data_IF_516257584212
#
_entry.id   IF_516257584212
#
_cell.length_a   1.000
_cell.length_b   1.000
_cell.length_c   1.000
_cell.angle_alpha   90.00
_cell.angle_beta   90.00
_cell.angle_gamma   90.00
#
_symmetry.space_group_name_H-M   'P 1'
#
loop_
_entity.id
_entity.type
_entity.pdbx_description
1 polymer ?
#
# COMPACT_ATOMS: atom_id res chain seq x y z
N UNK A 1 80.24 -32.92 -26.39
CA UNK A 1 78.99 -32.93 -27.10
C UNK A 1 77.84 -33.58 -26.21
N UNK A 2 77.57 -33.00 -25.23
CA UNK A 2 76.55 -33.86 -24.62
C UNK A 2 75.11 -32.77 -24.80
N UNK A 3 74.09 -34.19 -25.06
CA UNK A 3 72.77 -33.61 -25.31
C UNK A 3 72.09 -33.02 -24.35
N UNK A 4 71.36 -32.04 -25.24
CA UNK A 4 70.17 -31.57 -24.44
C UNK A 4 69.18 -32.68 -24.11
N UNK A 5 68.67 -32.73 -23.20
CA UNK A 5 67.25 -33.54 -22.64
C UNK A 5 66.46 -32.71 -22.27
N UNK A 6 65.69 -32.79 -23.48
CA UNK A 6 64.00 -32.06 -22.87
C UNK A 6 62.97 -32.38 -21.54
N UNK A 7 62.82 -31.54 -20.92
CA UNK A 7 62.15 -31.51 -19.90
C UNK A 7 60.46 -31.88 -20.47
N UNK A 8 60.22 -33.53 -19.46
CA UNK A 8 58.95 -33.92 -19.90
C UNK A 8 57.73 -33.03 -18.92
N UNK A 9 57.31 -32.38 -19.76
CA UNK A 9 56.14 -30.70 -19.39
C UNK A 9 55.02 -32.37 -19.16
N UNK A 10 55.18 -32.39 -18.06
CA UNK A 10 54.07 -33.21 -17.40
C UNK A 10 52.49 -32.14 -17.01
N UNK A 11 51.64 -32.13 -18.04
CA UNK A 11 50.62 -31.58 -18.27
C UNK A 11 49.38 -31.59 -17.45
N UNK A 12 49.64 -31.10 -16.29
CA UNK A 12 48.55 -31.04 -15.30
C UNK A 12 47.46 -30.12 -15.46
N UNK A 13 46.59 -30.99 -16.28
CA UNK A 13 45.00 -29.91 -16.94
C UNK A 13 44.79 -29.26 -15.71
N UNK A 14 44.37 -27.97 -15.90
CA UNK A 14 43.57 -26.74 -14.96
C UNK A 14 42.87 -28.19 -14.32
N UNK A 15 42.26 -27.45 -12.51
CA UNK A 15 41.20 -28.21 -12.27
C UNK A 15 39.62 -27.77 -13.01
N UNK A 16 39.14 -28.60 -13.60
CA UNK A 16 37.79 -28.58 -14.10
C UNK A 16 36.94 -28.02 -13.08
N UNK A 17 36.82 -26.11 -12.95
CA UNK A 17 35.15 -25.78 -12.29
C UNK A 17 34.15 -26.82 -12.25
N UNK A 18 33.97 -26.97 -11.29
CA UNK A 18 32.79 -27.92 -11.02
C UNK A 18 31.71 -27.11 -11.16
N UNK A 19 30.93 -27.11 -12.23
CA UNK A 19 29.80 -26.59 -12.76
C UNK A 19 29.16 -26.60 -11.48
N UNK A 20 28.50 -25.25 -10.83
CA UNK A 20 27.85 -25.61 -9.82
C UNK A 20 26.63 -25.78 -10.31
N UNK A 21 25.80 -26.63 -9.98
CA UNK A 21 24.50 -27.39 -10.17
C UNK A 21 23.23 -26.57 -9.73
N UNK A 22 22.85 -25.97 -10.68
CA UNK A 22 22.09 -25.11 -11.12
C UNK A 22 21.08 -25.74 -10.82
N UNK A 23 20.24 -25.58 -9.14
CA UNK A 23 19.06 -26.05 -9.11
C UNK A 23 18.19 -26.09 -9.92
N UNK A 24 17.39 -27.29 -10.31
CA UNK A 24 16.54 -27.26 -11.16
C UNK A 24 15.63 -26.13 -11.07
N UNK A 25 14.96 -25.41 -12.03
CA UNK A 25 13.68 -24.48 -11.94
C UNK A 25 12.98 -24.87 -11.33
N UNK A 26 12.78 -25.07 -9.38
CA UNK A 26 11.55 -25.53 -8.99
C UNK A 26 10.31 -25.21 -9.69
N UNK A 27 9.76 -26.38 -10.05
CA UNK A 27 8.62 -26.31 -10.89
C UNK A 27 7.69 -25.25 -9.63
N UNK A 28 7.47 -24.14 -10.42
CA UNK A 28 6.37 -23.27 -9.13
C UNK A 28 5.26 -24.02 -9.02
N UNK A 29 5.14 -24.77 -8.57
CA UNK A 29 3.83 -25.27 -7.75
C UNK A 29 3.03 -24.06 -7.19
N UNK A 30 2.27 -23.70 -7.86
CA UNK A 30 1.27 -22.71 -7.36
C UNK A 30 1.14 -22.56 -5.87
N UNK A 31 1.80 -21.53 -5.61
CA UNK A 31 1.46 -21.58 -3.70
C UNK A 31 0.15 -21.21 -3.82
N UNK A 32 -0.73 -22.10 -3.32
CA UNK A 32 -2.20 -21.70 -2.68
C UNK A 32 -2.40 -20.20 -2.48
N UNK A 33 -0.98 -19.71 -1.46
CA UNK A 33 -0.97 -18.06 -1.00
C UNK A 33 -1.32 -16.82 -2.21
N UNK A 34 -0.53 -18.00 -3.97
CA UNK A 34 -0.35 -16.32 -4.63
C UNK A 34 -1.78 -15.66 -5.05
N UNK A 35 -1.48 -14.30 -5.20
CA UNK A 35 -2.71 -13.44 -6.24
C UNK A 35 -2.08 -13.21 -7.27
N UNK A 36 -3.34 -13.09 -7.96
CA UNK A 36 -3.67 -12.93 -9.08
C UNK A 36 -3.28 -11.20 -9.19
N UNK A 37 -2.45 -11.08 -10.67
CA UNK A 37 -2.56 -9.53 -10.71
C UNK A 37 -3.54 -8.96 -11.45
N UNK A 38 -4.02 -10.11 -12.63
CA UNK A 38 -4.98 -9.19 -13.36
C UNK A 38 -6.20 -9.51 -12.71
N UNK A 39 -6.49 -10.19 -11.78
CA UNK A 39 -7.77 -10.17 -10.77
C UNK A 39 -8.05 -9.14 -9.99
N UNK A 40 -6.43 -8.84 -9.41
CA UNK A 40 -6.03 -7.09 -8.55
C UNK A 40 -6.91 -5.98 -9.59
N UNK A 41 -6.15 -6.18 -10.72
CA UNK A 41 -6.34 -4.92 -11.41
C UNK A 41 -7.82 -4.88 -11.77
N UNK A 42 -8.60 -5.99 -12.43
CA UNK A 42 -9.79 -5.82 -12.49
C UNK A 42 -11.00 -5.54 -11.33
N UNK A 43 -10.45 -5.76 -9.89
CA UNK A 43 -11.02 -6.17 -8.95
C UNK A 43 -10.76 -4.38 -8.61
N UNK A 44 -9.68 -3.73 -9.02
CA UNK A 44 -9.49 -2.03 -8.68
C UNK A 44 -10.35 -1.14 -10.49
N UNK A 45 -11.06 -1.63 -10.86
CA UNK A 45 -12.07 -0.90 -11.59
C UNK A 45 -12.72 -0.35 -10.59
N UNK A 46 -13.60 -0.64 -9.47
CA UNK A 46 -13.92 -0.11 -8.41
C UNK A 46 -12.72 0.17 -7.51
N UNK A 47 -12.47 1.90 -7.18
CA UNK A 47 -11.05 1.99 -6.68
C UNK A 47 -10.86 1.37 -5.25
N UNK A 48 -9.73 1.02 -4.79
CA UNK A 48 -9.26 0.44 -3.71
C UNK A 48 -9.65 -1.08 -3.45
N UNK A 49 -10.25 -1.64 -4.34
CA UNK A 49 -10.63 -3.30 -4.45
C UNK A 49 -9.51 -4.06 -4.53
N UNK A 50 -9.11 -3.57 -5.76
CA UNK A 50 -7.50 -4.88 -5.82
C UNK A 50 -6.63 -4.48 -4.90
N UNK A 51 -6.51 -3.73 -4.06
CA UNK A 51 -5.34 -3.69 -3.03
C UNK A 51 -5.56 -4.15 -2.00
N UNK A 52 -6.97 -4.00 -1.31
CA UNK A 52 -7.83 -5.00 -0.69
C UNK A 52 -7.61 -5.90 -0.94
N UNK A 53 -7.77 -6.79 -1.73
CA UNK A 53 -7.69 -8.28 -2.46
C UNK A 53 -6.59 -8.52 -2.21
N UNK A 54 -5.17 -7.57 -2.43
CA UNK A 54 -4.11 -8.44 -2.33
C UNK A 54 -3.97 -8.63 -0.34
N UNK A 55 -4.37 -7.52 0.32
CA UNK A 55 -4.44 -7.34 1.27
C UNK A 55 -3.63 -5.38 2.05
N UNK A 56 -3.66 -5.28 1.22
CA UNK A 56 -2.98 -3.51 1.08
C UNK A 56 -4.12 -2.50 1.66
N UNK A 57 -4.93 -2.94 2.75
CA UNK A 57 -6.15 -2.25 3.12
C UNK A 57 -5.79 -0.92 3.47
N UNK A 58 -4.67 -0.25 3.94
CA UNK A 58 -5.22 1.15 4.06
C UNK A 58 -4.80 1.94 2.42
N UNK A 59 -4.10 1.11 1.93
CA UNK A 59 -4.05 1.71 0.71
C UNK A 59 -5.27 1.81 -0.14
N UNK A 60 -6.08 0.50 -0.32
CA UNK A 60 -7.24 0.72 -0.55
C UNK A 60 -8.55 1.50 -0.38
N UNK A 61 -8.29 1.77 1.05
CA UNK A 61 -8.91 2.83 1.78
C UNK A 61 -8.83 3.95 0.98
N UNK A 62 -7.27 4.24 1.15
CA UNK A 62 -6.86 5.69 0.83
C UNK A 62 -7.59 6.09 -0.86
N UNK A 63 -7.20 5.20 -1.66
CA UNK A 63 -7.78 4.77 -3.23
C UNK A 63 -9.09 5.27 -3.01
N UNK A 64 -10.13 4.43 -2.51
CA UNK A 64 -11.56 5.01 -2.25
C UNK A 64 -11.97 6.19 -1.97
N UNK A 65 -11.39 6.68 -0.77
CA UNK A 65 -11.45 8.11 -0.35
C UNK A 65 -11.11 9.11 -1.35
N UNK A 66 -10.18 9.00 -1.82
CA UNK A 66 -9.73 10.22 -2.92
C UNK A 66 -10.35 10.04 -4.10
N UNK A 67 -10.78 9.20 -4.58
CA UNK A 67 -12.07 9.30 -5.82
C UNK A 67 -13.18 9.92 -5.63
N UNK A 68 -14.38 8.84 -3.70
CA UNK A 68 -15.13 9.13 -3.25
C UNK A 68 -15.04 10.98 -3.30
N UNK A 69 -14.40 11.71 -2.39
CA UNK A 69 -14.11 13.29 -2.34
C UNK A 69 -14.06 13.93 -4.01
N UNK A 70 -13.12 13.46 -4.90
CA UNK A 70 -13.33 13.78 -6.10
C UNK A 70 -14.48 14.18 -6.89
N UNK A 71 -15.25 12.76 -6.72
CA UNK A 71 -16.48 12.94 -6.96
C UNK A 71 -17.75 13.70 -6.22
N UNK A 72 -17.57 14.10 -5.36
CA UNK A 72 -18.18 14.82 -4.08
C UNK A 72 -17.90 16.50 -4.58
N UNK A 73 -16.26 16.33 -4.99
CA UNK A 73 -16.51 18.16 -5.89
C UNK A 73 -17.02 18.04 -7.20
N UNK A 74 -16.60 16.93 -8.09
CA UNK A 74 -17.26 17.64 -9.58
C UNK A 74 -18.82 17.43 -9.51
N UNK A 75 -19.51 16.49 -8.48
CA UNK A 75 -20.88 16.86 -8.43
C UNK A 75 -21.60 17.76 -7.24
N UNK A 76 -20.86 18.45 -6.54
CA UNK A 76 -21.00 19.66 -5.72
C UNK A 76 -21.34 20.77 -6.77
N UNK A 77 -20.17 21.21 -7.51
CA UNK A 77 -20.94 22.05 -8.86
C UNK A 77 -19.66 23.48 -7.97
N UNK A 78 -19.39 23.27 -6.25
CA UNK A 78 -18.42 24.35 -5.83
C UNK A 78 -17.21 24.74 -6.56
N UNK A 79 -16.24 23.71 -7.14
CA UNK A 79 -15.32 24.06 -8.04
C UNK A 79 -15.28 24.15 -9.21
N UNK A 80 -16.33 25.01 -10.20
CA UNK A 80 -16.80 24.22 -11.64
C UNK A 80 -15.62 24.87 -12.45
N UNK A 81 -14.98 26.02 -11.99
CA UNK A 81 -13.56 26.57 -12.76
C UNK A 81 -12.35 25.30 -12.60
N UNK A 82 -12.27 24.76 -11.86
CA UNK A 82 -11.34 23.69 -11.81
C UNK A 82 -11.66 22.38 -11.88
N UNK A 83 -13.17 22.06 -12.72
CA UNK A 83 -13.59 20.72 -12.95
C UNK A 83 -12.81 19.97 -14.09
N UNK A 84 -12.18 20.57 -15.08
CA UNK A 84 -11.25 20.00 -16.23
C UNK A 84 -10.44 19.71 -15.41
N UNK A 85 -9.24 20.14 -14.45
CA UNK A 85 -8.44 19.99 -13.81
C UNK A 85 -8.33 18.65 -12.67
N UNK A 86 -9.92 18.73 -11.31
CA UNK A 86 -10.06 17.57 -11.15
C UNK A 86 -10.67 16.12 -12.21
N UNK A 87 -11.48 16.69 -13.08
CA UNK A 87 -11.50 15.22 -14.21
C UNK A 87 -10.41 14.98 -15.16
N UNK A 88 -9.37 15.61 -15.56
CA UNK A 88 -8.23 14.76 -15.72
C UNK A 88 -7.34 14.12 -14.60
N UNK A 89 -7.15 15.01 -13.23
CA UNK A 89 -6.54 14.18 -12.15
C UNK A 89 -7.22 12.66 -12.13
N UNK A 90 -8.77 13.04 -11.92
CA UNK A 90 -9.37 11.47 -11.21
C UNK A 90 -9.23 10.64 -12.89
N UNK A 91 -8.92 10.69 -14.04
CA UNK A 91 -8.71 9.52 -14.89
C UNK A 91 -7.23 9.39 -15.00
N UNK A 92 -6.00 10.09 -14.08
CA UNK A 92 -5.11 9.80 -14.31
C UNK A 92 -4.50 8.60 -12.77
N UNK A 93 -5.82 9.15 -11.82
CA UNK A 93 -5.63 8.55 -10.84
C UNK A 93 -6.46 7.09 -10.84
N UNK A 94 -7.80 6.69 -11.68
CA UNK A 94 -8.49 5.89 -11.99
C UNK A 94 -7.01 4.80 -12.77
N UNK A 95 -6.56 5.01 -13.63
CA UNK A 95 -5.31 4.22 -14.18
C UNK A 95 -4.53 3.31 -12.98
N UNK A 96 -3.94 5.22 -12.38
CA UNK A 96 -3.14 4.67 -11.66
C UNK A 96 -3.49 3.54 -10.67
N UNK A 97 -4.46 3.71 -9.96
CA UNK A 97 -5.18 2.56 -9.02
C UNK A 97 -4.89 1.54 -9.81
N UNK A 98 -5.54 1.26 -10.80
CA UNK A 98 -5.63 -0.34 -11.63
C UNK A 98 -3.89 -0.82 -11.86
N UNK A 99 -3.33 -0.06 -11.71
CA UNK A 99 -2.12 -0.34 -11.94
C UNK A 99 -0.92 -0.86 -10.98
N UNK A 100 -1.42 0.06 -9.77
CA UNK A 100 -0.56 -0.04 -8.92
C UNK A 100 -1.36 -1.33 -7.82
N UNK A 101 -2.25 -1.91 -8.28
CA UNK A 101 -3.07 -3.19 -7.26
C UNK A 101 -2.79 -3.72 -8.14
N UNK A 102 -2.31 -4.37 -9.41
CA UNK A 102 -1.38 -5.35 -10.25
C UNK A 102 -0.27 -5.08 -9.94
N UNK A 103 0.69 -4.65 -10.11
CA UNK A 103 2.28 -4.23 -9.52
C UNK A 103 2.60 -4.79 -7.60
N UNK A 104 1.43 -4.43 -7.29
CA UNK A 104 0.73 -4.98 -5.37
C UNK A 104 0.43 -6.67 -5.51
N UNK A 105 0.35 -7.54 -6.33
CA UNK A 105 -0.32 -8.54 -6.78
C UNK A 105 0.90 -9.60 -6.78
N UNK A 106 1.94 -8.37 -8.11
CA UNK A 106 3.05 -9.35 -8.45
C UNK A 106 3.81 -9.61 -7.03
N UNK A 107 4.52 -7.88 -6.73
CA UNK A 107 5.44 -8.22 -5.33
C UNK A 107 4.94 -8.98 -4.24
N UNK A 108 3.82 -9.41 -4.05
CA UNK A 108 2.93 -10.03 -3.02
C UNK A 108 3.92 -11.69 -3.60
N UNK A 109 3.43 -12.14 -4.74
CA UNK A 109 3.94 -13.40 -5.18
C UNK A 109 5.40 -13.77 -5.28
N UNK A 110 6.08 -12.58 -5.38
CA UNK A 110 7.59 -12.58 -5.93
C UNK A 110 8.33 -12.66 -4.45
N UNK A 111 7.51 -11.99 -3.03
CA UNK A 111 8.05 -12.11 -1.98
C UNK A 111 7.53 -13.59 -1.20
N UNK A 112 6.76 -13.74 -2.20
CA UNK A 112 6.24 -14.80 -1.13
C UNK A 112 7.00 -16.56 -2.15
N UNK A 113 7.69 -15.91 -3.07
CA UNK A 113 8.56 -17.09 -3.41
C UNK A 113 10.25 -17.53 -2.92
N UNK A 114 10.09 -16.39 -1.60
CA UNK A 114 11.33 -16.04 -1.49
C UNK A 114 12.28 -15.00 -1.61
N UNK A 115 12.09 -14.79 -2.35
CA UNK A 115 12.86 -13.58 -3.30
C UNK A 115 13.62 -12.36 -2.05
N UNK A 116 15.10 -12.15 -1.68
CA UNK A 116 14.90 -11.80 -0.48
C UNK A 116 15.26 -9.98 -0.72
N UNK A 117 15.08 -9.95 -2.46
CA UNK A 117 15.41 -8.13 -2.12
C UNK A 117 13.93 -7.40 -2.52
N UNK A 118 12.99 -7.90 -1.69
CA UNK A 118 11.54 -7.48 -1.46
C UNK A 118 11.26 -7.91 0.08
N UNK A 119 11.22 -6.97 0.62
CA UNK A 119 10.77 -6.93 2.59
C UNK A 119 9.00 -6.55 1.88
N UNK A 120 8.35 -7.26 1.92
CA UNK A 120 6.88 -7.25 2.24
C UNK A 120 6.59 -5.45 2.67
N UNK A 121 5.92 -4.85 2.47
CA UNK A 121 5.38 -3.47 3.00
C UNK A 121 4.81 -3.79 4.54
N UNK A 122 5.09 -3.39 5.47
CA UNK A 122 4.25 -3.35 6.39
C UNK A 122 2.74 -3.43 6.78
N UNK A 123 2.09 -2.37 5.60
CA UNK A 123 0.88 -2.46 5.02
C UNK A 123 0.38 -3.54 5.12
N UNK A 124 0.36 -5.43 5.14
CA UNK A 124 -0.23 -6.36 5.21
C UNK A 124 -0.62 -7.00 6.94
N UNK A 125 -0.02 -5.70 7.85
CA UNK A 125 -1.37 -5.79 9.00
C UNK A 125 -2.43 -6.01 8.48
N UNK A 126 -3.35 -6.66 8.29
CA UNK A 126 -4.94 -6.52 8.00
C UNK A 126 -5.25 -5.72 9.46
N UNK A 127 -5.90 -4.20 9.36
CA UNK A 127 -6.68 -4.22 10.42
C UNK A 127 -7.69 -5.29 10.89
N UNK A 128 -6.80 -6.06 12.38
CA UNK A 128 -7.54 -6.79 12.79
C UNK A 128 -9.06 -6.51 12.96
N UNK A 129 -10.27 -6.84 13.12
CA UNK A 129 -11.35 -6.37 13.82
C UNK A 129 -11.08 -6.97 15.11
N UNK A 130 -10.07 -6.64 15.59
CA UNK A 130 -9.64 -6.82 16.85
C UNK A 130 -10.27 -5.30 17.39
N UNK A 131 -11.21 -5.81 18.01
CA UNK A 131 -11.94 -4.43 18.58
C UNK A 131 -11.45 -3.40 19.58
N UNK A 132 -11.08 -2.67 18.40
CA UNK A 132 -10.75 -1.56 18.64
C UNK A 132 -11.48 -0.24 19.38
N UNK A 133 -11.20 -0.19 20.89
CA UNK A 133 -11.97 0.38 21.34
C UNK A 133 -13.03 1.96 21.31
N UNK A 134 -11.62 2.55 19.88
CA UNK A 134 -11.89 3.75 19.06
C UNK A 134 -12.80 3.26 18.37
N UNK A 135 -12.87 2.54 17.59
CA UNK A 135 -13.68 2.28 16.68
C UNK A 135 -15.50 1.63 17.02
N UNK A 136 -15.10 0.93 18.44
CA UNK A 136 -16.35 1.18 19.15
C UNK A 136 -16.92 2.16 19.72
N UNK A 137 -16.41 3.17 20.48
CA UNK A 137 -16.64 4.44 20.87
C UNK A 137 -17.05 4.89 19.67
N UNK A 138 -16.81 5.24 18.28
CA UNK A 138 -17.08 6.11 17.20
C UNK A 138 -18.21 5.74 16.74
N UNK A 139 -18.37 4.11 16.94
CA UNK A 139 -20.09 3.75 16.39
C UNK A 139 -21.03 3.87 17.37
N UNK A 140 -20.92 3.84 18.45
CA UNK A 140 -21.78 4.21 19.59
C UNK A 140 -22.27 5.86 19.53
N UNK A 141 -21.11 6.65 19.45
CA UNK A 141 -21.17 7.70 19.47
C UNK A 141 -22.49 8.30 17.71
N UNK A 142 -21.52 7.72 16.68
CA UNK A 142 -22.15 8.11 15.46
C UNK A 142 -23.79 7.12 15.65
N UNK A 143 -24.06 6.33 16.17
CA UNK A 143 -25.50 5.27 15.90
C UNK A 143 -26.10 6.51 17.23
N UNK A 144 -25.46 7.31 18.26
CA UNK A 144 -26.34 8.30 19.05
C UNK A 144 -26.89 9.11 18.20
N UNK A 145 -25.76 10.19 17.39
CA UNK A 145 -25.98 11.11 16.40
C UNK A 145 -27.48 10.97 15.67
N UNK A 146 -27.20 9.87 14.89
CA UNK A 146 -28.49 9.47 13.87
C UNK A 146 -29.55 8.96 14.63
N UNK A 147 -29.35 8.43 15.93
CA UNK A 147 -30.74 8.20 16.68
C UNK A 147 -31.43 9.17 16.78
N UNK A 148 -30.83 10.50 17.43
CA UNK A 148 -31.16 12.27 17.70
C UNK A 148 -32.35 12.39 16.51
N UNK A 149 -31.64 12.31 15.16
CA UNK A 149 -31.96 12.84 13.65
C UNK A 149 -33.32 11.93 14.07
N UNK A 150 -33.05 10.55 13.91
CA UNK A 150 -34.54 10.02 13.35
C UNK A 150 -35.47 9.72 14.25
N UNK A 151 -35.33 9.65 15.43
CA UNK A 151 -36.10 9.18 16.60
C UNK A 151 -37.08 10.35 17.41
N UNK A 152 -35.73 11.53 17.30
CA UNK A 152 -36.25 12.72 18.00
C UNK A 152 -36.01 13.91 17.10
N UNK A 153 -35.97 13.64 15.87
CA UNK A 153 -36.04 14.90 14.97
C UNK A 153 -35.08 16.00 15.30
N UNK A 154 -33.97 15.95 15.34
CA UNK A 154 -33.27 16.67 15.95
C UNK A 154 -32.62 17.16 14.43
N UNK A 155 -32.33 18.09 14.21
CA UNK A 155 -31.71 18.51 12.83
C UNK A 155 -29.78 17.96 13.58
N UNK A 156 -29.68 17.59 12.25
CA UNK A 156 -27.85 17.25 11.74
C UNK A 156 -27.01 18.75 11.13
N UNK A 157 -27.84 19.74 11.49
CA UNK A 157 -27.47 20.79 10.61
C UNK A 157 -25.96 21.43 10.72
N UNK A 158 -26.10 21.27 12.35
CA UNK A 158 -24.78 21.64 12.98
C UNK A 158 -23.45 20.72 13.03
N UNK A 159 -23.76 19.47 12.78
CA UNK A 159 -23.15 18.52 12.44
C UNK A 159 -22.16 18.96 11.27
N UNK A 160 -23.59 19.11 9.84
CA UNK A 160 -23.10 19.23 8.54
C UNK A 160 -22.03 20.75 8.53
N UNK A 161 -22.29 21.13 9.11
CA UNK A 161 -21.49 22.78 9.34
C UNK A 161 -20.20 22.55 9.92
N UNK A 162 -20.23 22.18 10.98
CA UNK A 162 -18.74 21.86 11.69
C UNK A 162 -18.22 20.51 10.81
N UNK A 163 -18.58 19.74 10.90
CA UNK A 163 -17.59 18.04 10.16
C UNK A 163 -16.62 18.68 9.97
N UNK A 164 -16.40 19.76 8.78
CA UNK A 164 -14.67 20.27 8.08
C UNK A 164 -13.77 20.48 9.70
N UNK A 165 -14.50 20.88 10.76
CA UNK A 165 -13.49 20.80 11.67
C UNK A 165 -12.33 19.28 12.58
N UNK A 166 -13.20 18.66 12.15
CA UNK A 166 -12.52 17.38 12.48
C UNK A 166 -10.57 17.02 11.31
N UNK A 167 -11.05 16.84 10.56
CA UNK A 167 -10.03 17.17 9.62
C UNK A 167 -9.17 17.94 9.61
N UNK A 168 -9.60 18.89 9.93
CA UNK A 168 -8.60 19.97 10.22
C UNK A 168 -7.99 19.99 11.73
N UNK A 169 -8.27 19.84 12.57
CA UNK A 169 -7.76 19.16 13.86
C UNK A 169 -6.82 17.96 13.91
N UNK A 170 -7.40 17.35 13.18
CA UNK A 170 -6.81 15.99 13.18
C UNK A 170 -5.16 16.50 12.03
N UNK A 171 -5.53 16.98 10.90
CA UNK A 171 -4.20 17.08 10.28
C UNK A 171 -3.45 17.97 11.48
N UNK A 172 -3.51 19.38 12.09
CA UNK A 172 -3.17 20.10 12.63
C UNK A 172 -2.58 19.03 14.20
N UNK A 173 -2.82 18.34 14.18
CA UNK A 173 -2.65 17.39 15.43
C UNK A 173 -1.42 16.37 14.77
N UNK A 174 -1.68 15.54 13.65
CA UNK A 174 -0.74 15.26 12.93
C UNK A 174 0.74 15.78 12.62
N UNK A 175 0.65 16.77 12.28
CA UNK A 175 1.78 17.84 12.01
C UNK A 175 2.68 18.28 13.52
N UNK A 176 1.94 18.47 14.35
CA UNK A 176 2.02 18.79 15.76
C UNK A 176 3.26 18.00 15.91
N UNK A 177 2.67 16.18 15.74
CA UNK A 177 3.34 15.36 16.24
C UNK A 177 4.25 14.90 16.00
N UNK A 178 4.44 14.83 14.06
CA UNK A 178 5.81 15.06 13.10
C UNK A 178 6.85 15.72 13.53
N UNK A 179 6.36 16.82 13.99
CA UNK A 179 7.31 18.04 14.40
C UNK A 179 8.00 18.18 16.04
N UNK A 180 7.24 16.81 16.95
CA UNK A 180 7.47 16.63 17.93
C UNK A 180 9.26 15.69 18.32
N UNK A 181 8.67 14.45 17.00
CA UNK A 181 9.41 13.57 16.83
C UNK A 181 11.34 13.39 16.21
N UNK A 182 10.89 14.79 15.23
CA UNK A 182 11.70 15.04 14.88
C UNK A 182 12.98 15.87 15.96
N UNK A 183 12.38 16.47 16.92
CA UNK A 183 12.99 17.53 17.74
C UNK A 183 13.75 16.11 19.01
N UNK A 184 12.87 15.06 19.04
CA UNK A 184 13.54 14.26 19.82
C UNK A 184 14.85 13.11 19.86
N UNK A 185 14.68 13.02 18.11
CA UNK A 185 15.73 12.38 17.44
C UNK A 185 16.76 13.16 17.34
N UNK A 186 17.00 14.45 17.26
CA UNK A 186 18.16 15.50 16.75
C UNK A 186 18.83 15.76 18.45
N UNK A 187 18.31 15.05 19.26
CA UNK A 187 18.64 15.78 20.86
C UNK A 187 19.50 13.98 21.05
N UNK A 188 19.56 13.23 20.75
CA UNK A 188 20.11 11.34 21.17
C UNK A 188 21.75 11.62 20.44
N UNK A 189 21.65 12.20 19.37
CA UNK A 189 22.77 12.53 18.37
C UNK A 189 24.11 13.42 19.09
N UNK A 190 23.89 14.03 19.83
CA UNK A 190 24.58 14.99 20.38
C UNK A 190 25.06 14.69 21.69
N UNK A 191 25.15 13.44 21.85
CA UNK A 191 25.72 13.01 23.08
C UNK A 191 26.86 11.88 23.21
#
# INVERSE_FOLDING_TARGET
MNAHTREDDTGQAPPYVRATTMAPPQARLRDTRSKSPALAAVLSMMPGLGQVYVGYYQRGFVHAAVVATLVTILASGTLDRLNPLFALFMSFFWLYNIIDAARRASLYNDALAGNPSIELPQDFKTPGLQGSIFGGAALIVGGFILLLHTRFGVSLEWVEQWWPVAPMIFGAYLLARAIQDRRTSRTTDSR
#
